data_IF_824126598799
#
_entry.id   IF_824126598799
#
_cell.length_a   1.000
_cell.length_b   1.000
_cell.length_c   1.000
_cell.angle_alpha   90.00
_cell.angle_beta   90.00
_cell.angle_gamma   90.00
#
_symmetry.space_group_name_H-M   'P 1'
#
loop_
_entity.id
_entity.type
_entity.pdbx_description
1 polymer ?
#
# COMPACT_ATOMS: atom_id res chain seq x y z
N UNK A 1 -45.47 -6.98 -17.70
CA UNK A 1 -45.03 -8.22 -17.11
C UNK A 1 -44.16 -6.91 -16.77
N UNK A 2 -43.25 -6.86 -15.32
CA UNK A 2 -42.29 -5.73 -14.87
C UNK A 2 -41.07 -6.46 -15.13
N UNK A 3 -40.04 -5.23 -16.10
CA UNK A 3 -38.67 -5.28 -16.22
C UNK A 3 -38.23 -5.00 -14.26
N UNK A 4 -37.86 -6.02 -14.43
CA UNK A 4 -37.01 -6.15 -13.45
C UNK A 4 -35.52 -5.66 -13.39
N UNK A 5 -34.94 -4.41 -13.55
CA UNK A 5 -33.58 -4.04 -13.85
C UNK A 5 -32.92 -4.21 -11.99
N UNK A 6 -32.48 -4.90 -11.98
CA UNK A 6 -31.62 -5.45 -11.10
C UNK A 6 -30.28 -4.72 -10.73
N UNK A 7 -30.58 -3.14 -10.48
CA UNK A 7 -29.59 -1.83 -10.53
C UNK A 7 -28.58 -2.21 -9.52
N UNK A 8 -27.55 -3.27 -9.35
CA UNK A 8 -26.81 -3.14 -8.09
C UNK A 8 -25.60 -2.14 -8.65
N UNK A 9 -26.25 -0.84 -8.46
CA UNK A 9 -25.57 0.29 -8.27
C UNK A 9 -24.81 0.24 -6.77
N UNK A 10 -23.54 -0.04 -7.32
CA UNK A 10 -22.07 0.67 -6.90
C UNK A 10 -22.23 1.49 -5.41
N UNK A 11 -22.51 0.56 -4.10
CA UNK A 11 -22.64 0.78 -2.69
C UNK A 11 -20.55 1.13 -2.67
N UNK A 12 -19.78 2.28 -3.35
CA UNK A 12 -18.77 2.02 -3.35
C UNK A 12 -18.52 3.70 -2.92
N UNK A 13 -19.53 4.27 -1.86
CA UNK A 13 -19.24 5.48 -1.53
C UNK A 13 -19.48 5.57 -0.23
N UNK A 14 -18.79 5.93 0.82
CA UNK A 14 -18.30 7.33 1.30
C UNK A 14 -16.85 7.38 2.39
N UNK A 15 -15.94 6.59 1.86
CA UNK A 15 -14.57 7.39 2.29
C UNK A 15 -13.81 8.29 1.43
N UNK A 16 -13.64 9.52 1.35
CA UNK A 16 -12.49 9.96 0.41
C UNK A 16 -11.63 9.13 0.73
N UNK A 17 -11.03 8.49 0.22
CA UNK A 17 -9.38 8.12 0.08
C UNK A 17 -8.96 8.92 -0.52
N UNK A 18 -7.49 9.80 0.16
CA UNK A 18 -7.06 10.85 -0.71
C UNK A 18 -6.02 9.31 -1.64
N UNK A 19 -5.89 10.28 -2.68
CA UNK A 19 -5.29 9.41 -4.03
C UNK A 19 -3.65 9.91 -4.27
N UNK A 20 -2.73 9.65 -4.45
CA UNK A 20 -1.59 9.99 -4.55
C UNK A 20 -0.78 10.07 -5.65
N UNK A 21 -0.47 10.53 -5.98
CA UNK A 21 0.45 10.88 -7.72
C UNK A 21 1.53 10.49 -7.87
N UNK A 22 1.99 9.47 -8.68
CA UNK A 22 3.17 8.60 -8.73
C UNK A 22 4.47 9.59 -9.39
N UNK A 23 5.18 10.01 -8.93
CA UNK A 23 6.27 10.08 -9.15
C UNK A 23 7.23 9.26 -9.97
N UNK A 24 7.30 9.42 -11.14
CA UNK A 24 7.96 8.58 -12.40
C UNK A 24 9.85 9.24 -12.78
N UNK A 25 10.09 8.00 -12.43
CA UNK A 25 11.94 8.21 -12.79
C UNK A 25 12.11 7.46 -14.04
N UNK A 26 13.23 7.63 -14.74
CA UNK A 26 13.88 6.80 -15.81
C UNK A 26 14.50 5.36 -14.96
N UNK A 27 15.30 6.04 -13.87
CA UNK A 27 16.10 5.24 -12.94
C UNK A 27 15.94 5.68 -11.51
N UNK A 28 15.63 4.86 -10.84
CA UNK A 28 15.40 4.97 -9.09
C UNK A 28 17.07 4.46 -8.19
N UNK A 29 17.97 5.86 -8.17
CA UNK A 29 18.82 5.51 -7.62
C UNK A 29 18.34 5.23 -6.17
N UNK A 30 19.94 4.88 -5.80
CA UNK A 30 20.22 4.08 -4.34
C UNK A 30 20.43 2.50 -4.32
N UNK A 31 20.38 1.97 -2.64
CA UNK A 31 20.81 1.00 -2.67
C UNK A 31 19.46 0.13 -1.89
N UNK A 32 19.10 -1.26 -3.23
CA UNK A 32 18.40 -2.20 -3.41
C UNK A 32 19.02 -3.40 -3.19
N UNK A 33 20.25 -3.75 -2.61
CA UNK A 33 20.76 -4.47 -2.54
C UNK A 33 19.70 -6.19 -1.49
N UNK A 34 19.18 -5.34 -0.71
CA UNK A 34 18.03 -6.01 -0.17
C UNK A 34 17.35 -7.13 -0.85
N UNK A 35 17.17 -6.60 -1.93
CA UNK A 35 15.41 -7.67 -3.36
C UNK A 35 16.37 -9.08 -3.55
N UNK A 36 17.85 -9.39 -3.31
CA UNK A 36 18.41 -10.76 -2.93
C UNK A 36 17.91 -11.39 -1.92
N UNK A 37 17.16 -10.86 -0.96
CA UNK A 37 16.38 -11.90 -0.08
C UNK A 37 15.20 -11.08 0.47
N UNK A 38 15.07 -10.31 0.27
CA UNK A 38 13.62 -9.05 0.34
C UNK A 38 12.79 -8.47 -0.50
N UNK A 39 11.71 -8.61 -0.62
CA UNK A 39 11.24 -7.55 -1.15
C UNK A 39 10.95 -6.00 -1.02
N UNK A 40 11.02 -5.94 0.36
CA UNK A 40 11.12 -4.63 1.37
C UNK A 40 11.85 -4.75 2.20
N UNK A 41 12.13 -3.23 2.60
CA UNK A 41 13.06 -2.64 3.29
C UNK A 41 11.81 -1.32 3.66
N UNK A 42 11.94 -1.47 5.08
CA UNK A 42 10.84 -0.27 5.68
C UNK A 42 10.78 -0.10 7.15
N UNK A 43 10.48 1.27 7.68
CA UNK A 43 10.47 1.71 9.34
C UNK A 43 9.33 1.90 9.05
N UNK A 44 8.29 1.71 10.69
CA UNK A 44 6.90 1.58 10.18
C UNK A 44 6.57 2.13 11.69
N UNK A 45 6.14 2.87 12.22
CA UNK A 45 5.21 3.24 13.80
C UNK A 45 3.57 3.22 13.26
N UNK A 46 3.35 1.79 13.80
CA UNK A 46 1.62 1.69 14.00
C UNK A 46 1.60 0.54 14.69
N UNK A 47 0.56 0.39 15.54
CA UNK A 47 0.12 -0.84 16.62
C UNK A 47 0.74 -2.37 16.09
N UNK A 48 1.13 -3.11 17.30
CA UNK A 48 1.10 -4.50 17.05
C UNK A 48 2.18 -4.65 15.58
N UNK A 49 3.31 -3.72 15.35
CA UNK A 49 4.30 -3.91 14.20
C UNK A 49 5.54 -3.91 15.00
N UNK A 50 5.83 -5.04 14.34
CA UNK A 50 7.14 -6.07 14.59
C UNK A 50 8.03 -5.76 13.44
N UNK A 51 7.75 -4.98 12.16
CA UNK A 51 9.02 -5.53 11.42
C UNK A 51 7.95 -6.25 9.82
N UNK A 52 8.36 -5.50 8.48
CA UNK A 52 7.83 -6.32 7.35
C UNK A 52 8.93 -6.25 6.38
N UNK A 53 9.39 -7.20 6.14
CA UNK A 53 10.42 -7.38 4.79
C UNK A 53 9.92 -8.25 3.72
N UNK A 54 8.84 -8.11 3.34
CA UNK A 54 8.06 -9.07 2.47
C UNK A 54 6.51 -7.75 1.63
N UNK A 55 6.71 -7.62 0.49
CA UNK A 55 5.31 -7.05 -0.11
C UNK A 55 5.10 -7.75 -1.22
N UNK A 56 3.67 -8.13 -1.39
CA UNK A 56 3.08 -8.52 -2.96
C UNK A 56 2.79 -7.29 -3.57
N UNK A 57 3.27 -8.00 -4.80
CA UNK A 57 2.67 -7.05 -5.45
C UNK A 57 2.07 -8.09 -7.08
N UNK A 58 0.61 -7.62 -7.26
CA UNK A 58 -0.28 -8.83 -7.73
C UNK A 58 -0.94 -7.38 -9.04
N UNK A 59 -0.75 -8.12 -9.95
CA UNK A 59 -1.27 -7.57 -11.30
C UNK A 59 -3.20 -7.95 -11.28
N UNK A 60 -3.88 -7.59 -11.14
CA UNK A 60 -5.11 -7.28 -10.60
C UNK A 60 -5.81 -7.00 -12.17
N UNK A 61 -5.74 -6.00 -12.97
CA UNK A 61 -6.21 -6.11 -14.19
C UNK A 61 -4.71 -5.51 -15.50
N UNK A 62 -5.32 -5.03 -16.27
CA UNK A 62 -3.99 -4.34 -17.12
C UNK A 62 -3.73 -2.98 -16.47
N UNK A 63 -4.21 -2.39 -15.84
CA UNK A 63 -3.91 -1.00 -15.47
C UNK A 63 -3.79 -0.97 -13.57
N UNK A 64 -3.94 -1.99 -12.96
CA UNK A 64 -4.41 -2.25 -11.75
C UNK A 64 -3.52 -3.30 -10.73
N UNK A 65 -2.74 -2.60 -10.02
CA UNK A 65 -1.69 -3.46 -9.37
C UNK A 65 -2.22 -3.41 -7.74
N UNK A 66 -2.09 -4.17 -7.01
CA UNK A 66 -2.51 -4.56 -5.97
C UNK A 66 -1.31 -5.03 -5.01
N UNK A 67 -0.75 -4.07 -4.26
CA UNK A 67 0.11 -4.02 -3.40
C UNK A 67 -0.40 -4.25 -1.91
N UNK A 68 0.27 -4.98 -1.22
CA UNK A 68 0.41 -5.36 0.18
C UNK A 68 1.62 -6.25 1.30
N UNK A 69 1.66 -6.22 2.60
CA UNK A 69 2.88 -6.71 3.12
C UNK A 69 1.84 -7.74 3.85
N UNK A 70 2.72 -8.89 4.35
CA UNK A 70 1.90 -9.78 5.00
C UNK A 70 1.64 -9.41 6.47
N UNK A 71 0.70 -9.71 7.16
CA UNK A 71 0.71 -10.32 8.81
C UNK A 71 1.88 -11.51 9.05
N UNK A 72 2.34 -11.40 10.23
CA UNK A 72 2.81 -12.88 10.81
C UNK A 72 2.51 -12.43 12.38
N UNK A 73 3.09 -13.71 12.93
CA UNK A 73 2.91 -14.00 14.36
C UNK A 73 3.65 -12.77 15.20
N UNK A 74 4.28 -11.74 14.48
CA UNK A 74 4.75 -10.93 15.73
C UNK A 74 4.14 -9.56 15.00
N UNK A 75 3.84 -9.58 13.73
CA UNK A 75 3.28 -8.24 12.94
C UNK A 75 1.72 -8.86 12.81
N UNK A 76 0.72 -7.77 13.31
CA UNK A 76 -0.89 -7.89 12.97
C UNK A 76 -1.50 -6.83 12.45
N UNK A 77 -0.22 -5.94 11.74
CA UNK A 77 -0.73 -5.07 10.52
C UNK A 77 -0.15 -5.04 8.98
N UNK A 78 -0.93 -4.84 8.57
CA UNK A 78 -0.42 -4.68 6.73
C UNK A 78 -0.72 -3.67 5.87
N UNK A 79 -0.01 -2.79 5.59
CA UNK A 79 0.22 -2.02 4.57
C UNK A 79 -0.49 -2.38 2.90
N UNK A 80 -1.01 -1.84 2.91
CA UNK A 80 -2.07 -2.12 1.36
C UNK A 80 -2.57 -0.70 0.61
N UNK A 81 -1.92 -1.13 -0.59
CA UNK A 81 -2.52 0.35 -1.48
C UNK A 81 -2.82 -0.45 -3.05
N UNK A 82 -3.30 0.21 -3.64
CA UNK A 82 -3.30 0.18 -5.04
C UNK A 82 -2.68 1.06 -5.79
N UNK A 83 -2.02 0.31 -7.14
CA UNK A 83 -1.07 1.40 -7.94
C UNK A 83 -2.46 1.04 -9.63
N UNK A 84 -2.98 2.26 -9.84
CA UNK A 84 -3.94 2.52 -10.75
C UNK A 84 -3.73 3.51 -11.96
N UNK A 85 -3.56 3.35 -12.79
CA UNK A 85 -2.66 3.93 -14.39
C UNK A 85 -1.71 4.64 -13.66
N UNK A 86 -1.59 6.05 -13.07
CA UNK A 86 -0.61 6.71 -12.28
C UNK A 86 -0.66 7.25 -10.74
N UNK A 87 -2.10 6.45 -10.56
CA UNK A 87 -2.13 6.90 -9.04
C UNK A 87 -1.75 5.90 -8.31
N UNK A 88 -1.78 6.41 -6.84
CA UNK A 88 -2.09 5.15 -5.59
C UNK A 88 -2.97 5.64 -5.42
N UNK A 89 -3.87 4.67 -4.78
CA UNK A 89 -5.29 4.33 -4.77
C UNK A 89 -5.21 3.70 -3.20
N UNK A 90 -6.30 3.89 -2.30
CA UNK A 90 -6.47 3.60 -1.18
C UNK A 90 -5.21 3.23 -0.45
N UNK A 91 -4.31 4.14 0.30
CA UNK A 91 -3.36 3.93 0.87
C UNK A 91 -3.95 3.52 2.21
N UNK A 92 -3.38 2.51 2.86
CA UNK A 92 -4.34 2.16 4.56
C UNK A 92 -3.40 1.09 5.12
N UNK A 93 -3.09 1.01 6.74
CA UNK A 93 -2.82 0.41 6.91
C UNK A 93 -4.32 -0.87 7.69
N UNK A 94 -4.08 -1.87 7.27
CA UNK A 94 -5.13 -3.18 8.15
C UNK A 94 -4.31 -3.74 9.09
N UNK A 95 -5.25 -3.54 10.84
CA UNK A 95 -4.64 -4.03 11.89
C UNK A 95 -5.63 -5.06 11.98
N UNK A 96 -5.06 -6.17 12.38
CA UNK A 96 -6.26 -7.61 12.99
C UNK A 96 -5.62 -7.32 14.40
N UNK A 97 -5.79 -6.40 15.02
CA UNK A 97 -5.55 -6.47 16.73
C UNK A 97 -6.43 -7.97 17.49
N UNK A 98 -5.24 -8.13 18.39
CA UNK A 98 -5.06 -9.19 19.29
C UNK A 98 -5.66 -9.01 20.45
N UNK A 99 -6.22 -7.56 20.84
CA UNK A 99 -6.91 -6.89 21.78
C UNK A 99 -8.52 -6.67 21.32
N UNK A 100 -8.98 -6.05 20.35
CA UNK A 100 -10.15 -5.41 19.96
C UNK A 100 -10.95 -6.03 18.52
N UNK A 101 -10.05 -6.61 17.66
CA UNK A 101 -10.23 -6.87 16.35
C UNK A 101 -9.71 -5.70 14.79
N UNK A 102 -10.62 -6.20 13.97
CA UNK A 102 -9.99 -5.27 12.79
C UNK A 102 -10.18 -3.52 12.77
N UNK A 103 -9.34 -3.03 12.11
CA UNK A 103 -9.00 -1.86 12.63
C UNK A 103 -8.43 -1.14 11.00
N UNK A 104 -8.97 -0.18 10.33
CA UNK A 104 -8.42 0.44 8.71
C UNK A 104 -7.92 1.95 9.40
N UNK A 105 -6.67 2.15 9.03
CA UNK A 105 -6.02 3.39 9.40
C UNK A 105 -5.99 3.78 7.97
N UNK A 106 -6.25 5.61 7.57
CA UNK A 106 -6.83 5.94 6.27
C UNK A 106 -5.33 6.85 6.14
N UNK A 107 -4.30 6.77 5.19
CA UNK A 107 -3.16 7.19 4.45
C UNK A 107 -3.75 8.64 3.99
N UNK A 108 -3.06 10.22 5.05
CA UNK A 108 -3.58 11.10 4.99
C UNK A 108 -2.23 12.59 3.67
N UNK A 109 -1.11 11.78 3.83
CA UNK A 109 -0.13 12.51 3.32
C UNK A 109 0.64 11.28 3.15
N UNK A 110 1.09 10.85 1.52
CA UNK A 110 1.83 10.13 0.96
C UNK A 110 2.33 10.85 -0.24
N UNK A 111 4.03 10.26 -0.27
CA UNK A 111 4.88 10.40 -1.57
C UNK A 111 5.35 9.01 -2.14
N UNK A 112 5.57 8.07 -3.36
CA UNK A 112 6.12 7.63 -4.29
C UNK A 112 6.38 8.15 -5.46
N UNK A 113 8.03 7.27 -5.51
CA UNK A 113 8.45 7.48 -6.65
C UNK A 113 8.71 6.16 -7.45
N UNK A 114 8.58 5.90 -8.35
CA UNK A 114 8.16 5.08 -8.70
C UNK A 114 9.79 4.64 -10.17
N UNK A 115 10.37 3.54 -10.48
CA UNK A 115 11.67 3.49 -11.73
C UNK A 115 10.79 2.84 -12.75
N UNK A 116 10.58 3.69 -14.00
CA UNK A 116 9.86 3.39 -14.97
C UNK A 116 10.24 2.11 -15.65
N UNK A 117 11.65 2.12 -16.04
CA UNK A 117 12.35 0.85 -16.43
C UNK A 117 12.12 -0.24 -15.61
N UNK A 118 12.37 -0.74 -14.54
CA UNK A 118 11.42 -1.55 -14.04
C UNK A 118 10.22 -1.76 -14.30
N UNK A 119 9.22 -1.07 -14.16
CA UNK A 119 7.90 -1.25 -14.46
C UNK A 119 7.59 -1.52 -15.64
N UNK A 120 8.25 -1.09 -16.52
CA UNK A 120 8.54 -2.28 -17.64
C UNK A 120 8.89 -3.16 -18.06
N UNK A 121 9.34 -4.09 -17.01
CA UNK A 121 9.68 -5.15 -16.60
C UNK A 121 9.00 -5.91 -15.89
N UNK A 122 7.65 -5.62 -15.78
CA UNK A 122 7.06 -6.18 -14.49
C UNK A 122 7.97 -6.05 -13.15
N UNK A 123 8.61 -5.36 -12.31
CA UNK A 123 9.33 -5.13 -11.47
C UNK A 123 8.83 -3.47 -10.92
N UNK A 124 8.02 -3.79 -9.72
CA UNK A 124 8.05 -3.08 -8.98
C UNK A 124 9.24 -2.29 -7.84
N UNK A 125 9.88 -1.41 -8.57
CA UNK A 125 11.31 -0.92 -7.97
C UNK A 125 10.65 0.54 -7.50
N UNK A 126 10.56 0.86 -6.24
CA UNK A 126 10.15 2.17 -5.66
C UNK A 126 10.73 2.85 -4.16
N UNK A 127 10.70 4.16 -4.24
CA UNK A 127 10.65 4.59 -2.71
C UNK A 127 9.54 5.16 -2.08
N UNK A 128 8.77 4.89 -1.11
CA UNK A 128 7.96 5.87 -0.87
C UNK A 128 7.89 6.19 0.64
N UNK A 129 6.87 7.00 1.26
CA UNK A 129 6.88 7.23 2.95
C UNK A 129 5.25 7.92 2.86
N UNK A 130 5.02 7.16 4.03
CA UNK A 130 3.25 7.47 3.77
C UNK A 130 2.97 7.74 5.33
N UNK A 131 2.05 8.66 5.73
CA UNK A 131 1.54 9.20 7.26
C UNK A 131 0.07 8.61 6.70
N UNK A 132 -0.31 8.35 8.33
CA UNK A 132 -1.69 7.86 8.22
C UNK A 132 -2.53 8.43 9.36
N UNK A 133 -3.72 8.47 9.41
CA UNK A 133 -4.57 9.35 10.48
C UNK A 133 -4.82 8.32 11.58
N UNK A 134 -4.82 8.69 12.95
CA UNK A 134 -4.44 8.03 14.21
C UNK A 134 -5.55 8.86 14.94
N UNK A 135 -7.11 8.24 14.60
CA UNK A 135 -8.57 8.96 15.56
C UNK A 135 -7.97 8.36 17.00
N UNK A 136 -7.82 7.34 17.66
CA UNK A 136 -7.50 7.10 18.46
C UNK A 136 -6.19 8.33 19.81
N UNK A 137 -5.27 8.77 18.97
CA UNK A 137 -4.19 9.25 19.22
C UNK A 137 -3.32 10.30 18.03
N UNK A 138 -4.47 11.17 17.82
CA UNK A 138 -4.88 12.83 17.03
C UNK A 138 -3.43 13.04 16.94
N UNK A 139 -2.30 13.39 18.08
CA UNK A 139 -1.13 13.72 18.24
C UNK A 139 0.06 13.00 17.73
N UNK A 140 -0.49 11.78 17.39
CA UNK A 140 0.96 10.88 17.34
C UNK A 140 0.73 10.56 15.66
N UNK A 141 1.59 10.74 14.31
CA UNK A 141 1.11 10.45 13.08
C UNK A 141 1.58 8.97 12.83
N UNK A 142 0.70 8.07 12.76
CA UNK A 142 1.00 6.56 12.22
C UNK A 142 1.87 6.94 11.05
N UNK A 143 3.06 6.12 10.63
CA UNK A 143 3.82 6.38 9.73
C UNK A 143 4.16 4.78 8.80
N UNK A 144 4.35 5.10 7.52
CA UNK A 144 4.90 3.83 6.56
C UNK A 144 6.08 4.05 5.96
N UNK A 145 7.47 3.98 5.81
CA UNK A 145 8.66 4.43 4.33
C UNK A 145 9.04 3.50 4.62
N UNK A 146 9.63 3.06 3.30
CA UNK A 146 10.54 2.57 2.76
C UNK A 146 11.29 2.12 1.41
N UNK A 147 11.33 1.40 0.77
CA UNK A 147 11.59 0.82 -1.01
C UNK A 147 11.29 -0.55 -0.75
N UNK A 148 10.90 -0.82 -2.19
CA UNK A 148 10.45 -1.83 -2.54
C UNK A 148 11.30 -2.31 -3.85
N UNK A 149 11.60 -3.13 -3.64
CA UNK A 149 12.15 -4.06 -5.07
C UNK A 149 11.30 -5.32 -5.13
N UNK A 150 9.63 -5.69 -5.38
CA UNK A 150 9.24 -6.54 -6.05
C UNK A 150 9.00 -6.92 -7.51
N UNK A 151 8.98 -8.34 -7.87
CA UNK A 151 8.39 -8.65 -9.21
C UNK A 151 7.02 -8.61 -9.16
N UNK A 152 5.92 -8.08 -9.93
CA UNK A 152 4.46 -8.07 -10.28
C UNK A 152 4.43 -9.79 -10.70
N UNK A 153 3.05 -10.18 -9.86
CA UNK A 153 2.78 -11.33 -10.16
C UNK A 153 1.70 -11.60 -11.12
#
# INVERSE_FOLDING_TARGET
>A
MKYTVLLLSLIFWLFPFKDFEIQWVENLDGDFSFSRKHSLKSEAWCYEYAGATEITAKRLHKDTIECYTMTNAATHCSLRFYIVNNVIRNPRIELNSIADGKHLYQCNEGNIIIDKKAMQKDILKARFDMKFDHPENPEKVMFWKGKIYAKIK
#
